data_IF_735775178428
#
_entry.id   IF_735775178428
#
_cell.length_a   1.000
_cell.length_b   1.000
_cell.length_c   1.000
_cell.angle_alpha   90.00
_cell.angle_beta   90.00
_cell.angle_gamma   90.00
#
_symmetry.space_group_name_H-M   'P 1'
#
loop_
_entity.id
_entity.type
_entity.pdbx_description
1 polymer ?
#
# COMPACT_ATOMS: atom_id res chain seq x y z
N UNK A 1 53.81 -4.24 -9.34
CA UNK A 1 54.60 -4.97 -8.24
C UNK A 1 54.03 -4.76 -7.35
N UNK A 2 53.10 -4.51 -6.64
CA UNK A 2 52.33 -3.63 -5.46
C UNK A 2 52.84 -4.45 -4.19
N UNK A 3 53.70 -3.89 -4.07
CA UNK A 3 54.48 -4.11 -2.11
C UNK A 3 53.52 -4.51 -0.89
N UNK A 4 53.90 -5.57 -0.78
CA UNK A 4 52.71 -6.16 0.84
C UNK A 4 53.00 -5.37 1.55
N UNK A 5 52.43 -4.03 2.01
CA UNK A 5 52.46 -2.87 3.12
C UNK A 5 52.05 -3.83 4.62
N UNK A 6 53.04 -4.41 5.66
CA UNK A 6 52.34 -5.15 6.41
C UNK A 6 51.46 -4.19 7.30
N UNK A 7 50.38 -5.11 7.37
CA UNK A 7 48.97 -4.55 7.49
C UNK A 7 48.55 -4.01 8.99
N UNK A 8 49.54 -2.50 9.59
CA UNK A 8 50.19 -1.69 10.66
C UNK A 8 48.23 -1.28 11.37
N UNK A 9 47.49 -1.29 10.11
CA UNK A 9 46.12 -0.69 10.89
C UNK A 9 45.72 -2.35 11.45
N UNK A 10 45.29 -3.21 10.87
CA UNK A 10 44.46 -4.39 10.82
C UNK A 10 45.35 -5.07 12.55
N UNK A 11 46.82 -5.07 12.42
CA UNK A 11 47.69 -5.32 13.41
C UNK A 11 47.00 -4.87 14.69
N UNK A 12 47.11 -3.50 14.65
CA UNK A 12 46.31 -2.61 15.72
C UNK A 12 45.21 -2.50 16.25
N UNK A 13 43.99 -2.40 15.26
CA UNK A 13 42.59 -3.14 15.47
C UNK A 13 42.57 -4.33 16.78
N UNK A 14 43.39 -5.68 16.10
CA UNK A 14 43.20 -6.65 16.69
C UNK A 14 43.86 -6.96 18.03
N UNK A 15 44.71 -6.26 18.49
CA UNK A 15 45.41 -6.38 19.87
C UNK A 15 44.41 -5.79 21.01
N UNK A 16 43.85 -5.71 20.66
CA UNK A 16 42.83 -4.90 22.16
C UNK A 16 41.32 -5.18 21.51
N UNK A 17 41.00 -6.87 20.76
CA UNK A 17 40.02 -7.58 20.64
C UNK A 17 38.56 -7.63 21.48
N UNK A 18 39.03 -6.95 22.75
CA UNK A 18 37.41 -6.61 23.36
C UNK A 18 36.90 -5.26 23.29
N UNK A 19 37.91 -4.29 22.98
CA UNK A 19 37.46 -3.01 22.77
C UNK A 19 37.12 -3.23 21.11
N UNK A 20 38.02 -3.45 20.73
CA UNK A 20 37.33 -3.80 18.97
C UNK A 20 35.99 -4.60 18.68
N UNK A 21 35.60 -5.24 19.55
CA UNK A 21 34.31 -5.54 19.33
C UNK A 21 33.42 -4.77 19.57
N UNK A 22 33.33 -4.24 21.26
CA UNK A 22 32.22 -3.25 21.62
C UNK A 22 32.58 -1.98 20.60
N UNK A 23 33.54 -1.54 20.45
CA UNK A 23 33.46 -0.28 19.09
C UNK A 23 32.76 -0.41 18.37
N UNK A 24 33.00 -1.76 17.50
CA UNK A 24 32.31 -2.17 16.14
C UNK A 24 30.83 -2.92 16.20
N UNK A 25 30.16 -2.87 17.69
CA UNK A 25 29.11 -3.72 18.00
C UNK A 25 28.23 -1.90 18.15
N UNK A 26 28.27 -1.15 18.75
CA UNK A 26 28.04 0.47 19.01
C UNK A 26 27.82 1.00 17.18
N UNK A 27 28.49 0.60 16.11
CA UNK A 27 28.85 1.19 15.22
C UNK A 27 27.96 0.62 14.52
N UNK A 28 28.10 -1.01 14.35
CA UNK A 28 26.63 -1.67 13.68
C UNK A 28 25.70 -1.60 14.54
N UNK A 29 25.38 -1.61 15.63
CA UNK A 29 23.89 -0.94 16.02
C UNK A 29 23.11 0.16 15.50
N UNK A 30 23.84 1.20 15.07
CA UNK A 30 23.43 2.60 15.25
C UNK A 30 23.36 2.03 13.50
N UNK A 31 24.16 1.75 13.00
CA UNK A 31 23.74 1.22 11.49
C UNK A 31 22.29 0.85 11.41
N UNK A 32 21.85 -0.52 12.02
CA UNK A 32 20.89 -1.35 11.84
C UNK A 32 19.34 -0.48 12.41
N UNK A 33 20.11 0.55 13.66
CA UNK A 33 18.84 1.55 13.75
C UNK A 33 18.44 1.79 12.59
N UNK A 34 19.35 3.14 12.02
CA UNK A 34 19.31 3.71 10.92
C UNK A 34 18.52 3.26 9.89
N UNK A 35 18.76 1.78 9.14
CA UNK A 35 18.53 1.26 8.06
C UNK A 35 17.08 0.88 8.41
N UNK A 36 16.60 0.29 9.91
CA UNK A 36 15.41 0.13 9.95
C UNK A 36 14.19 0.83 9.95
N UNK A 37 15.00 2.56 10.79
CA UNK A 37 13.98 3.40 10.42
C UNK A 37 13.80 3.90 9.24
N UNK A 38 14.92 4.07 8.09
CA UNK A 38 14.44 4.02 6.80
C UNK A 38 13.54 3.44 6.04
N UNK A 39 13.55 1.97 6.52
CA UNK A 39 12.78 0.62 5.90
C UNK A 39 11.67 0.71 6.49
N UNK A 40 10.92 1.05 7.61
CA UNK A 40 9.81 1.81 7.78
C UNK A 40 9.34 3.05 7.52
N UNK A 41 10.20 4.11 7.52
CA UNK A 41 9.59 5.48 6.47
C UNK A 41 9.47 4.68 4.59
N UNK A 42 9.98 4.07 4.18
CA UNK A 42 9.41 3.35 3.09
C UNK A 42 8.48 2.56 2.89
N UNK A 43 8.56 1.31 3.64
CA UNK A 43 7.16 0.52 3.95
C UNK A 43 5.85 1.61 4.28
N UNK A 44 5.91 2.51 5.00
CA UNK A 44 4.83 2.93 4.97
C UNK A 44 4.80 4.29 4.47
N UNK A 45 5.07 5.12 3.25
CA UNK A 45 5.31 5.83 1.77
C UNK A 45 4.78 4.68 1.01
N UNK A 46 5.03 3.83 0.76
CA UNK A 46 4.87 3.05 0.05
C UNK A 46 2.90 2.06 0.05
N UNK A 47 2.82 1.73 1.17
CA UNK A 47 1.50 1.46 1.42
C UNK A 47 0.23 2.30 1.47
N UNK A 48 0.81 3.81 1.85
CA UNK A 48 0.10 4.77 1.77
C UNK A 48 0.06 5.25 0.21
N UNK A 49 0.10 5.42 -0.97
CA UNK A 49 0.73 5.44 -2.34
C UNK A 49 0.12 4.42 -3.05
N UNK A 50 0.21 3.49 -3.15
CA UNK A 50 -0.60 1.83 -3.64
C UNK A 50 -1.81 2.18 -4.39
N UNK A 51 -2.47 2.57 -3.30
CA UNK A 51 -4.39 2.25 -3.85
C UNK A 51 -3.83 3.98 -4.57
N UNK A 52 -3.43 4.94 -4.58
CA UNK A 52 -3.52 6.13 -5.50
C UNK A 52 -2.74 5.59 -6.93
N UNK A 53 -1.64 4.82 -6.72
CA UNK A 53 -0.70 5.01 -8.00
C UNK A 53 -1.42 3.65 -8.72
N UNK A 54 -2.59 3.23 -8.74
CA UNK A 54 -3.28 1.78 -9.22
C UNK A 54 -4.47 2.59 -9.60
N UNK A 55 -4.98 3.94 -8.95
CA UNK A 55 -6.12 4.54 -9.75
C UNK A 55 -6.21 4.77 -11.44
N UNK A 56 -6.78 5.09 -12.24
CA UNK A 56 -6.75 5.01 -13.47
C UNK A 56 -8.01 6.39 -13.28
N UNK A 57 -7.19 7.73 -13.32
CA UNK A 57 -7.66 8.98 -12.84
C UNK A 57 -6.73 10.03 -13.02
N UNK A 58 -6.50 10.84 -13.59
CA UNK A 58 -6.12 12.15 -13.48
C UNK A 58 -5.97 13.05 -12.12
N UNK A 59 -7.45 13.33 -11.75
CA UNK A 59 -7.93 13.87 -10.62
C UNK A 59 -8.83 13.19 -10.01
N UNK A 60 -8.82 13.93 -8.48
CA UNK A 60 -9.17 12.97 -7.74
C UNK A 60 -10.35 14.16 -6.57
N UNK A 61 -11.08 14.02 -6.58
CA UNK A 61 -12.37 14.78 -5.71
C UNK A 61 -12.39 14.21 -4.19
N UNK A 62 -12.12 14.77 -2.93
CA UNK A 62 -12.10 14.64 -2.00
C UNK A 62 -12.68 15.33 -0.89
N UNK A 63 -13.61 14.58 0.37
CA UNK A 63 -13.97 15.68 1.27
C UNK A 63 -12.91 16.33 1.69
N UNK A 64 -13.10 17.76 2.30
CA UNK A 64 -12.19 18.55 3.20
C UNK A 64 -12.10 18.02 4.45
N UNK A 65 -12.93 16.78 4.71
CA UNK A 65 -12.90 16.61 6.48
C UNK A 65 -12.29 14.43 6.38
N UNK A 66 -11.86 14.23 4.44
CA UNK A 66 -11.28 13.17 4.52
C UNK A 66 -9.93 13.25 5.55
N UNK A 67 -9.39 12.61 6.39
CA UNK A 67 -8.12 12.54 7.32
C UNK A 67 -7.02 11.33 6.89
N UNK A 68 -7.50 10.16 6.00
CA UNK A 68 -6.85 9.03 5.46
C UNK A 68 -7.77 8.05 4.76
N UNK A 69 -6.82 7.47 4.07
CA UNK A 69 -7.69 6.06 2.93
C UNK A 69 -8.43 5.19 3.76
N UNK A 70 -8.43 5.28 5.03
CA UNK A 70 -10.07 4.72 6.09
C UNK A 70 -10.89 5.35 6.38
N UNK A 71 -10.62 7.12 6.45
CA UNK A 71 -11.64 7.43 6.70
C UNK A 71 -11.87 8.54 5.85
N UNK A 72 -12.47 8.01 4.74
CA UNK A 72 -13.09 9.20 4.02
C UNK A 72 -14.23 9.34 4.12
N UNK A 73 -14.60 10.59 4.48
CA UNK A 73 -15.58 11.44 5.00
C UNK A 73 -16.51 11.30 3.09
N UNK A 74 -17.60 11.32 3.34
CA UNK A 74 -18.39 11.25 2.08
C UNK A 74 -18.67 12.65 2.06
N UNK A 75 -19.14 13.15 0.57
CA UNK A 75 -19.52 13.84 0.16
C UNK A 75 -20.80 14.40 -0.90
N UNK A 76 -21.28 15.43 -1.46
CA UNK A 76 -22.84 15.42 -1.95
C UNK A 76 -22.19 14.99 -3.70
N UNK A 77 -22.87 13.50 -4.18
CA UNK A 77 -23.08 13.25 -5.68
C UNK A 77 -23.08 14.40 -6.52
N UNK A 78 -24.00 15.43 -6.28
CA UNK A 78 -23.69 16.50 -6.88
C UNK A 78 -22.02 17.27 -7.26
N UNK A 79 -21.63 17.49 -6.60
CA UNK A 79 -19.96 17.84 -6.85
C UNK A 79 -19.44 17.23 -8.00
N UNK A 80 -19.35 15.76 -7.77
CA UNK A 80 -19.08 14.93 -9.02
C UNK A 80 -19.49 15.40 -10.28
N UNK A 81 -20.96 15.59 -10.68
CA UNK A 81 -22.32 16.17 -11.82
C UNK A 81 -21.73 17.30 -11.75
N UNK A 82 -21.36 18.39 -11.11
CA UNK A 82 -20.50 19.49 -11.12
C UNK A 82 -19.49 19.34 -12.21
N UNK A 83 -18.66 18.58 -11.94
CA UNK A 83 -17.20 18.50 -12.32
C UNK A 83 -17.35 17.83 -13.71
N UNK A 84 -18.01 16.83 -13.81
CA UNK A 84 -17.95 16.28 -14.98
C UNK A 84 -19.19 17.33 -16.39
N UNK A 85 -19.45 18.38 -15.70
CA UNK A 85 -20.12 19.07 -17.05
C UNK A 85 -19.39 20.16 -17.26
N UNK A 86 -17.74 20.23 -16.76
CA UNK A 86 -16.63 21.09 -17.27
C UNK A 86 -16.63 20.24 -18.98
N UNK A 87 -16.33 20.91 -19.70
CA UNK A 87 -15.94 21.06 -20.97
C UNK A 87 -14.10 19.91 -20.97
N UNK A 88 -14.02 20.51 -20.02
CA UNK A 88 -12.53 19.99 -19.86
C UNK A 88 -12.35 18.44 -19.58
N UNK A 89 -13.47 17.59 -18.78
CA UNK A 89 -13.38 16.88 -18.05
C UNK A 89 -13.97 15.20 -19.02
N UNK A 90 -13.16 14.55 -19.68
CA UNK A 90 -13.95 13.40 -20.13
C UNK A 90 -14.94 12.37 -19.74
N UNK A 91 -14.55 12.38 -18.68
CA UNK A 91 -15.22 11.30 -17.34
C UNK A 91 -15.10 11.64 -16.03
N UNK A 92 -16.59 11.59 -15.29
CA UNK A 92 -16.13 11.42 -13.68
C UNK A 92 -17.04 10.69 -13.30
N UNK A 93 -16.23 9.51 -12.24
CA UNK A 93 -16.86 8.31 -11.87
C UNK A 93 -16.33 8.43 -10.42
N UNK A 94 -18.06 7.84 -9.06
CA UNK A 94 -17.61 7.58 -8.00
C UNK A 94 -16.72 6.67 -7.74
N UNK A 95 -15.94 6.82 -6.78
CA UNK A 95 -15.01 5.92 -6.18
C UNK A 95 -15.66 5.86 -4.43
N UNK A 96 -16.04 4.32 -4.14
CA UNK A 96 -16.75 4.44 -2.86
C UNK A 96 -15.68 3.53 -1.64
N UNK A 97 -14.67 4.12 -0.87
CA UNK A 97 -14.01 3.47 -0.10
C UNK A 97 -14.29 3.43 1.40
N UNK A 98 -14.00 1.93 2.05
CA UNK A 98 -14.70 1.79 3.29
C UNK A 98 -13.62 1.20 4.25
N UNK A 99 -13.47 0.98 5.18
CA UNK A 99 -12.68 0.45 6.16
C UNK A 99 -13.99 -0.40 6.77
N UNK A 100 -14.21 -2.11 6.53
CA UNK A 100 -15.22 -3.07 6.69
C UNK A 100 -14.73 -4.05 7.76
N UNK A 101 -15.45 -4.66 8.65
CA UNK A 101 -15.21 -6.20 9.40
C UNK A 101 -15.82 -6.90 8.64
N UNK A 102 -15.11 -8.03 8.07
CA UNK A 102 -15.05 -9.18 7.16
C UNK A 102 -15.38 -10.64 7.99
N UNK A 103 -16.02 -11.41 8.00
CA UNK A 103 -15.81 -12.35 8.37
C UNK A 103 -15.83 -13.12 7.60
N UNK A 104 -14.73 -14.34 7.43
CA UNK A 104 -14.26 -15.37 6.26
C UNK A 104 -15.58 -16.34 6.75
N UNK A 105 -16.36 -16.79 5.63
CA UNK A 105 -17.08 -17.60 5.44
C UNK A 105 -16.64 -19.62 5.63
N UNK A 106 -15.77 -19.90 5.69
CA UNK A 106 -15.13 -20.34 5.37
C UNK A 106 -13.93 -21.07 6.66
N UNK A 107 -13.18 -20.12 7.39
CA UNK A 107 -12.51 -20.43 8.45
C UNK A 107 -12.69 -19.77 9.40
N UNK A 108 -14.12 -19.15 9.36
CA UNK A 108 -14.87 -17.99 10.38
C UNK A 108 -13.91 -17.07 11.32
N UNK A 109 -12.60 -16.50 10.20
CA UNK A 109 -12.31 -15.57 11.23
C UNK A 109 -12.36 -14.00 10.73
N UNK A 110 -11.80 -13.44 11.93
CA UNK A 110 -12.68 -12.33 11.54
C UNK A 110 -11.58 -11.25 11.02
N UNK A 111 -11.50 -10.38 10.19
CA UNK A 111 -10.34 -9.55 10.03
C UNK A 111 -10.88 -8.03 9.10
N UNK A 112 -10.50 -6.77 9.58
CA UNK A 112 -10.79 -5.84 9.04
C UNK A 112 -10.04 -5.46 7.33
N UNK A 113 -10.87 -5.12 6.38
CA UNK A 113 -10.72 -5.43 5.30
C UNK A 113 -11.42 -3.72 4.33
N UNK A 114 -10.13 -3.41 3.39
CA UNK A 114 -10.85 -2.15 2.95
C UNK A 114 -11.24 -2.27 1.70
N UNK A 115 -12.72 -2.12 1.59
CA UNK A 115 -13.80 -2.35 0.53
C UNK A 115 -14.10 -1.42 -0.32
N UNK A 116 -13.55 -1.62 -1.82
CA UNK A 116 -13.86 -0.23 -2.56
C UNK A 116 -14.69 -0.30 -3.52
N UNK A 117 -15.69 0.13 -3.48
CA UNK A 117 -16.63 -0.11 -4.32
C UNK A 117 -16.51 0.89 -5.93
N UNK A 118 -16.68 0.88 -6.90
CA UNK A 118 -16.40 1.33 -8.46
C UNK A 118 -17.65 0.77 -8.92
N UNK A 119 -18.38 1.59 -10.22
CA UNK A 119 -19.10 1.72 -11.35
C UNK A 119 -18.58 0.28 -12.27
N UNK A 120 -19.00 -0.96 -12.60
CA UNK A 120 -18.33 -1.79 -13.24
C UNK A 120 -18.07 -1.72 -14.71
N UNK A 121 -19.03 -0.63 -15.02
CA UNK A 121 -18.87 -0.46 -16.49
C UNK A 121 -17.82 0.72 -16.73
N UNK A 122 -17.49 1.10 -15.50
CA UNK A 122 -16.10 1.79 -16.32
C UNK A 122 -15.11 2.03 -14.83
N UNK A 123 -13.64 0.97 -15.64
CA UNK A 123 -12.56 0.51 -14.50
C UNK A 123 -11.70 1.55 -14.21
N UNK A 124 -12.52 1.59 -12.77
CA UNK A 124 -11.33 2.88 -11.72
C UNK A 124 -9.93 2.43 -11.72
N UNK A 125 -9.47 1.87 -11.93
CA UNK A 125 -8.10 1.11 -11.69
C UNK A 125 -7.57 0.28 -12.80
N UNK A 126 -5.87 0.79 -13.09
CA UNK A 126 -5.29 0.52 -14.55
C UNK A 126 -4.42 -1.23 -13.64
N UNK A 127 -5.12 -1.80 -13.79
CA UNK A 127 -5.14 -3.37 -13.46
C UNK A 127 -5.79 -5.01 -14.46
N UNK A 128 -5.22 -5.06 -15.11
CA UNK A 128 -5.52 -6.35 -16.30
C UNK A 128 -6.67 -7.18 -15.51
N UNK A 129 -6.21 -7.41 -14.06
CA UNK A 129 -7.35 -8.43 -13.65
C UNK A 129 -8.42 -8.34 -13.38
N UNK A 130 -8.91 -6.67 -12.92
CA UNK A 130 -9.99 -6.06 -12.81
C UNK A 130 -10.80 -6.32 -13.90
N UNK A 131 -10.11 -5.61 -14.69
CA UNK A 131 -10.85 -5.57 -16.34
C UNK A 131 -11.36 -6.67 -16.67
N UNK A 132 -10.35 -8.13 -16.36
CA UNK A 132 -10.89 -9.56 -16.92
C UNK A 132 -12.25 -9.98 -16.53
N UNK A 133 -12.78 -9.55 -14.81
CA UNK A 133 -13.21 -9.58 -13.97
C UNK A 133 -15.05 -8.69 -13.40
N UNK A 134 -14.55 -7.24 -14.40
CA UNK A 134 -15.74 -6.69 -14.67
C UNK A 134 -17.33 -7.15 -14.64
N UNK A 135 -16.98 -8.11 -15.39
CA UNK A 135 -18.61 -8.91 -15.76
C UNK A 135 -18.71 -9.40 -14.59
N UNK A 136 -18.12 -10.24 -13.60
CA UNK A 136 -18.72 -11.10 -12.64
C UNK A 136 -18.71 -10.24 -11.54
N UNK A 137 -18.56 -8.60 -11.22
CA UNK A 137 -18.64 -7.72 -9.68
C UNK A 137 -19.84 -7.25 -10.85
N UNK A 138 -20.83 -7.13 -11.41
CA UNK A 138 -21.77 -6.52 -11.75
C UNK A 138 -23.20 -7.48 -10.95
N UNK A 139 -23.07 -8.29 -10.71
CA UNK A 139 -23.85 -9.17 -9.93
C UNK A 139 -23.72 -9.25 -8.16
N UNK A 140 -25.02 -8.92 -7.73
CA UNK A 140 -24.85 -9.29 -6.31
C UNK A 140 -23.85 -9.70 -5.81
N UNK A 141 -23.58 -9.24 -4.40
CA UNK A 141 -23.01 -10.07 -3.60
C UNK A 141 -21.47 -10.45 -4.17
N UNK A 142 -20.76 -10.19 -5.10
CA UNK A 142 -19.65 -10.57 -5.63
C UNK A 142 -18.95 -9.60 -5.54
N UNK A 143 -17.45 -10.43 -4.80
CA UNK A 143 -16.19 -9.45 -4.17
C UNK A 143 -15.07 -9.82 -5.03
N UNK A 144 -13.96 -9.17 -5.69
CA UNK A 144 -12.67 -9.36 -6.03
C UNK A 144 -11.38 -9.36 -4.58
N UNK A 145 -11.00 -10.08 -4.42
CA UNK A 145 -9.84 -10.58 -3.35
C UNK A 145 -8.50 -10.33 -4.07
N UNK A 146 -7.65 -9.08 -3.51
CA UNK A 146 -6.15 -8.40 -3.71
C UNK A 146 -5.38 -9.60 -3.56
N UNK A 147 -4.36 -10.01 -4.38
CA UNK A 147 -3.74 -10.97 -3.85
C UNK A 147 -2.40 -11.01 -2.94
N UNK A 148 -2.81 -9.66 -2.49
CA UNK A 148 -1.94 -9.47 -0.62
C UNK A 148 -2.64 -9.04 0.46
N UNK A 149 -4.08 -9.91 -0.08
CA UNK A 149 -5.14 -9.99 1.29
C UNK A 149 -4.73 -11.08 2.14
N UNK A 150 -4.90 -10.49 3.46
CA UNK A 150 -4.39 -11.09 4.32
C UNK A 150 -5.40 -11.91 4.73
N UNK A 151 -5.43 -13.52 4.43
CA UNK A 151 -6.08 -14.45 4.51
C UNK A 151 -6.22 -15.43 3.36
N UNK A 152 -6.81 -16.57 3.55
CA UNK A 152 -7.20 -17.96 2.31
C UNK A 152 -8.46 -17.78 1.57
N UNK A 153 -8.29 -16.34 1.02
CA UNK A 153 -9.52 -16.10 -0.31
C UNK A 153 -9.45 -16.49 -1.20
N UNK A 154 -8.33 -17.49 -1.89
CA UNK A 154 -8.20 -17.95 -2.95
C UNK A 154 -9.16 -18.68 -3.21
N UNK A 155 -10.05 -19.62 -2.07
CA UNK A 155 -11.02 -20.27 -2.25
C UNK A 155 -12.53 -19.99 -1.73
N UNK A 156 -12.16 -18.56 -1.26
CA UNK A 156 -13.65 -17.59 -0.76
C UNK A 156 -14.23 -17.55 -2.08
N UNK A 157 -15.25 -18.51 -1.82
CA UNK A 157 -16.67 -17.70 -2.92
C UNK A 157 -17.28 -16.67 -2.43
N UNK A 158 -17.50 -15.57 -2.52
CA UNK A 158 -18.56 -14.77 -2.03
C UNK A 158 -18.73 -14.05 -3.82
#
# INVERSE_FOLDING_TARGET
MIKSKTPLAWRQLIKAKGRFAVALSGIAFADILMLMQLGFQSALFDSNTRLHKLLNTDVVLISSQAQNLGLVNTFPRRRLFQAANLPEVESASSLYVRLANWKNPQTKLESSILVIGFNPNSSAFNLPEIKENLNLIKYPDTLLFDRSSRGKYQETIA
#
